data_IF_175018577219
#
_entry.id   IF_175018577219
#
_cell.length_a   1.000
_cell.length_b   1.000
_cell.length_c   1.000
_cell.angle_alpha   90.00
_cell.angle_beta   90.00
_cell.angle_gamma   90.00
#
_symmetry.space_group_name_H-M   'P 1'
#
loop_
_entity.id
_entity.type
_entity.pdbx_description
1 polymer ?
#
# COMPACT_ATOMS: atom_id res chain seq x y z
N UNK A 1 22.50 5.82 0.60
CA UNK A 1 21.80 5.26 -0.67
C UNK A 1 20.47 5.82 -0.90
N UNK A 2 20.11 6.33 -1.60
CA UNK A 2 18.88 7.02 -1.71
C UNK A 2 17.54 6.17 -2.08
N UNK A 3 16.61 5.69 -1.38
CA UNK A 3 15.71 4.69 -1.54
C UNK A 3 14.62 5.46 -1.67
N UNK A 4 13.40 4.90 -2.00
CA UNK A 4 12.41 5.46 -2.93
C UNK A 4 11.68 4.21 -1.91
N UNK A 5 10.61 4.50 -1.20
CA UNK A 5 9.60 3.58 -0.29
C UNK A 5 8.38 4.01 -0.78
N UNK A 6 7.47 2.79 -1.92
CA UNK A 6 6.43 2.90 -1.73
C UNK A 6 5.42 2.82 -0.39
N UNK A 7 4.20 3.82 -0.52
CA UNK A 7 3.69 3.78 0.21
C UNK A 7 2.21 3.45 0.40
N UNK A 8 1.40 2.84 1.26
CA UNK A 8 0.03 2.32 0.70
C UNK A 8 -0.89 3.19 1.43
N UNK A 9 -0.64 4.04 2.62
CA UNK A 9 -1.04 4.69 3.95
C UNK A 9 0.10 5.32 5.01
N UNK A 10 -0.51 5.95 5.72
CA UNK A 10 0.72 6.37 6.99
C UNK A 10 0.65 5.56 7.97
N UNK A 11 -0.68 4.79 8.65
CA UNK A 11 -0.51 3.52 9.44
C UNK A 11 0.23 2.33 9.41
N UNK A 12 0.48 1.79 7.65
CA UNK A 12 1.71 0.89 7.07
C UNK A 12 3.02 1.14 7.11
N UNK A 13 3.27 3.06 7.46
CA UNK A 13 4.77 3.30 7.07
C UNK A 13 5.48 3.73 8.32
N UNK A 14 4.44 3.68 9.59
CA UNK A 14 5.29 4.11 10.84
C UNK A 14 6.43 3.32 11.09
N UNK A 15 6.29 1.79 11.30
CA UNK A 15 7.45 1.06 11.89
C UNK A 15 8.71 0.96 10.68
N UNK A 16 7.58 0.75 9.45
CA UNK A 16 9.05 0.41 8.09
C UNK A 16 10.10 1.47 8.27
N UNK A 17 9.30 2.72 8.27
CA UNK A 17 10.15 4.35 8.43
C UNK A 17 11.43 4.10 9.85
N UNK A 18 10.78 3.83 10.79
CA UNK A 18 11.35 4.04 12.21
C UNK A 18 12.37 2.20 11.86
N UNK A 19 11.92 1.60 11.63
CA UNK A 19 13.33 0.29 10.89
C UNK A 19 14.29 1.08 10.04
N UNK A 20 13.91 1.45 8.76
CA UNK A 20 14.76 1.64 8.27
C UNK A 20 15.63 3.23 8.71
N UNK A 21 15.18 4.01 9.31
CA UNK A 21 16.12 4.81 10.19
C UNK A 21 17.34 4.94 10.88
N UNK A 22 16.54 3.32 11.64
CA UNK A 22 17.43 2.43 12.71
C UNK A 22 18.43 1.87 11.86
N UNK A 23 18.09 1.72 10.72
CA UNK A 23 19.61 1.09 9.60
C UNK A 23 20.40 2.21 8.99
N UNK A 24 20.03 3.69 9.21
CA UNK A 24 20.80 4.71 8.62
C UNK A 24 20.19 5.32 7.37
N UNK A 25 18.75 4.44 6.76
CA UNK A 25 18.50 4.76 5.68
C UNK A 25 17.43 5.49 5.68
N UNK A 26 17.12 6.74 5.34
CA UNK A 26 16.34 8.33 5.02
C UNK A 26 16.17 7.70 4.14
N UNK A 27 14.24 6.91 4.10
CA UNK A 27 13.68 6.70 2.59
C UNK A 27 12.95 8.31 2.06
N UNK A 28 12.61 8.37 0.53
CA UNK A 28 11.56 8.88 0.17
C UNK A 28 10.61 8.38 -0.10
N UNK A 29 9.53 8.61 0.45
CA UNK A 29 7.57 8.62 0.42
C UNK A 29 7.35 8.49 -0.67
N UNK A 30 6.62 7.89 -1.35
CA UNK A 30 5.79 7.38 -2.99
C UNK A 30 5.08 6.95 -3.06
N UNK A 31 4.02 8.15 -2.93
CA UNK A 31 2.60 7.68 -3.28
C UNK A 31 2.16 7.04 -4.53
N UNK A 32 1.45 5.94 -5.05
CA UNK A 32 0.80 5.63 -5.97
C UNK A 32 -0.16 4.41 -5.79
N UNK A 33 -0.93 4.23 -6.07
CA UNK A 33 -2.37 4.01 -5.15
C UNK A 33 -3.90 3.61 -5.87
N UNK A 34 -3.32 3.47 -7.19
CA UNK A 34 -4.56 3.33 -8.01
C UNK A 34 -5.65 2.82 -7.84
N UNK A 35 -5.53 1.47 -6.88
CA UNK A 35 -5.88 0.17 -6.35
C UNK A 35 -7.10 0.80 -4.74
N UNK A 36 -6.85 2.18 -4.74
CA UNK A 36 -7.55 1.85 -3.31
C UNK A 36 -9.09 2.98 -3.55
N UNK A 37 -9.95 2.21 -3.10
CA UNK A 37 -11.57 2.41 -3.82
C UNK A 37 -12.12 2.60 -2.08
N UNK A 38 -13.50 3.29 -2.32
CA UNK A 38 -13.77 4.25 -3.37
C UNK A 38 -12.75 5.29 -3.43
N UNK A 39 -13.00 6.46 -3.75
CA UNK A 39 -12.44 7.49 -3.73
C UNK A 39 -12.33 8.49 -2.36
N UNK A 40 -13.24 8.38 -1.46
CA UNK A 40 -13.37 8.99 0.20
C UNK A 40 -11.81 7.88 0.49
N UNK A 41 -12.09 6.89 0.53
CA UNK A 41 -11.21 6.02 1.04
C UNK A 41 -9.52 6.01 0.56
N UNK A 42 -9.80 6.69 -0.88
CA UNK A 42 -8.36 6.79 -1.00
C UNK A 42 -7.64 8.44 -0.70
N UNK A 43 -8.66 9.00 -0.60
CA UNK A 43 -8.63 10.80 0.04
C UNK A 43 -7.98 10.63 1.32
N UNK A 44 -8.52 9.59 2.18
CA UNK A 44 -8.16 9.45 3.54
C UNK A 44 -7.03 8.96 3.82
N UNK A 45 -6.58 8.09 3.46
CA UNK A 45 -5.73 7.67 2.91
C UNK A 45 -4.36 8.55 2.76
N UNK A 46 -4.49 8.67 1.31
CA UNK A 46 -3.89 10.29 1.06
C UNK A 46 -3.31 11.32 2.31
N UNK A 47 -4.50 11.75 2.18
CA UNK A 47 -4.60 12.85 3.00
C UNK A 47 -3.83 12.58 3.92
N UNK A 48 -4.71 11.37 5.36
CA UNK A 48 -3.29 11.00 6.15
C UNK A 48 -2.03 11.17 6.13
N UNK A 49 -1.44 11.05 5.25
CA UNK A 49 -0.05 10.26 4.58
C UNK A 49 0.58 11.78 4.60
N UNK A 50 -0.36 12.37 3.87
CA UNK A 50 0.39 13.87 3.50
C UNK A 50 0.26 15.05 4.88
N UNK A 51 -0.20 15.03 5.95
CA UNK A 51 -0.34 15.27 6.91
C UNK A 51 0.51 14.87 7.58
N UNK A 52 0.96 13.22 7.90
CA UNK A 52 2.03 13.08 8.66
C UNK A 52 3.29 13.01 8.38
N UNK A 53 3.91 13.25 7.03
CA UNK A 53 5.19 13.42 6.11
C UNK A 53 5.73 14.46 7.09
N UNK A 54 4.87 16.19 6.97
CA UNK A 54 6.01 17.04 7.26
C UNK A 54 6.27 16.75 8.97
N UNK A 55 5.46 15.85 9.82
CA UNK A 55 5.93 15.89 11.01
C UNK A 55 6.76 15.39 11.46
N UNK A 56 7.19 14.20 10.33
CA UNK A 56 8.73 13.40 10.95
C UNK A 56 9.78 13.58 9.95
N UNK A 57 9.14 14.95 9.24
CA UNK A 57 10.53 15.66 8.28
C UNK A 57 11.21 14.31 6.88
N UNK A 58 10.21 13.93 7.04
CA UNK A 58 9.85 12.90 5.98
C UNK A 58 9.41 13.35 4.37
N UNK A 59 10.90 13.31 3.43
CA UNK A 59 10.30 13.62 1.96
C UNK A 59 8.82 12.99 1.04
N UNK A 60 7.74 13.17 1.07
CA UNK A 60 6.71 12.78 -0.04
C UNK A 60 6.48 13.19 -0.86
N UNK A 61 6.74 11.98 -2.07
CA UNK A 61 6.25 12.53 -3.44
C UNK A 61 4.94 11.58 -4.05
N UNK A 62 3.91 12.16 -4.09
CA UNK A 62 2.78 11.91 -4.55
C UNK A 62 2.47 11.65 -5.75
N UNK A 63 2.65 10.59 -6.29
CA UNK A 63 2.26 10.59 -7.76
C UNK A 63 0.24 10.45 -7.65
N UNK A 64 -0.62 11.27 -8.25
CA UNK A 64 -2.05 11.36 -7.87
C UNK A 64 -2.41 10.47 -9.02
N UNK A 65 -3.41 9.31 -8.61
CA UNK A 65 -4.29 8.34 -9.64
C UNK A 65 -5.24 7.58 -8.79
N UNK A 66 -5.91 8.29 -9.02
CA UNK A 66 -7.51 7.35 -8.89
C UNK A 66 -7.88 6.48 -10.27
N UNK A 67 -7.52 5.36 -10.13
CA UNK A 67 -7.57 4.14 -11.41
C UNK A 67 -8.79 3.87 -11.07
N UNK A 68 -9.80 4.17 -10.47
CA UNK A 68 -10.48 2.27 -10.29
C UNK A 68 -10.91 2.34 -11.51
N UNK A 69 -11.39 2.94 -12.60
CA UNK A 69 -11.50 1.69 -13.68
C UNK A 69 -10.56 0.67 -14.29
N UNK A 70 -9.53 1.32 -14.58
CA UNK A 70 -8.52 0.94 -14.86
C UNK A 70 -8.06 -0.12 -14.28
N UNK A 71 -8.34 -0.13 -12.91
CA UNK A 71 -7.66 -1.26 -11.98
C UNK A 71 -8.87 -2.62 -12.30
N UNK A 72 -10.11 -2.25 -12.44
CA UNK A 72 -10.72 -3.12 -12.45
C UNK A 72 -10.87 -3.75 -13.74
N UNK A 73 -10.39 -3.28 -14.74
CA UNK A 73 -9.65 -3.59 -16.37
C UNK A 73 -8.93 -4.52 -16.41
N UNK A 74 -8.02 -4.45 -14.68
CA UNK A 74 -6.96 -4.87 -15.06
C UNK A 74 -6.77 -6.04 -14.60
N UNK A 75 -8.31 -6.52 -13.45
CA UNK A 75 -7.76 -7.72 -12.59
C UNK A 75 -9.06 -8.47 -13.56
N UNK A 76 -10.48 -7.89 -14.16
CA UNK A 76 -11.65 -8.60 -14.17
C UNK A 76 -12.09 -9.32 -14.83
N UNK A 77 -10.55 -10.18 -16.00
CA UNK A 77 -10.17 -11.63 -16.12
C UNK A 77 -10.12 -12.92 -15.25
N UNK A 78 -9.42 -12.32 -13.79
CA UNK A 78 -8.64 -13.20 -13.34
C UNK A 78 -9.11 -12.34 -11.49
N UNK A 79 -9.82 -12.54 -11.32
CA UNK A 79 -10.87 -11.65 -9.67
C UNK A 79 -9.77 -12.92 -8.50
N UNK A 80 -9.53 -13.90 -8.73
CA UNK A 80 -9.02 -14.80 -7.75
C UNK A 80 -7.43 -14.50 -7.63
N UNK A 81 -6.64 -14.19 -8.60
CA UNK A 81 -5.70 -13.60 -8.70
C UNK A 81 -5.29 -12.20 -8.53
N UNK A 82 -5.99 -11.54 -8.61
CA UNK A 82 -6.26 -9.90 -8.30
C UNK A 82 -4.95 -9.32 -7.60
N UNK A 83 -4.80 -9.66 -6.43
CA UNK A 83 -3.52 -9.68 -5.28
C UNK A 83 -1.94 -9.05 -6.60
N UNK A 84 -1.79 -10.27 -6.96
CA UNK A 84 -0.95 -9.99 -8.10
C UNK A 84 -0.64 -8.82 -8.70
N UNK A 85 -1.51 -8.85 -9.28
CA UNK A 85 -1.37 -7.77 -10.77
C UNK A 85 -1.72 -6.65 -9.56
N UNK A 86 -2.40 -6.49 -8.91
CA UNK A 86 -2.19 -5.45 -7.75
C UNK A 86 -1.25 -4.67 -7.33
N UNK A 87 -0.06 -5.51 -6.94
CA UNK A 87 1.22 -5.80 -6.24
C UNK A 87 2.49 -5.36 -7.31
N UNK A 88 2.13 -5.85 -8.97
CA UNK A 88 2.82 -5.21 -10.04
C UNK A 88 2.63 -4.39 -10.26
N UNK A 89 1.43 -3.73 -10.50
CA UNK A 89 0.94 -2.59 -10.86
C UNK A 89 1.63 -1.60 -9.78
N UNK A 90 1.67 -1.87 -8.28
CA UNK A 90 2.59 -0.57 -7.76
C UNK A 90 3.97 -0.60 -7.63
N UNK A 91 4.49 -2.25 -7.48
CA UNK A 91 5.81 -2.11 -7.46
C UNK A 91 6.46 -1.76 -8.48
N UNK A 92 5.95 -1.62 -10.17
CA UNK A 92 6.33 -1.53 -11.47
C UNK A 92 6.18 0.20 -11.34
N UNK A 93 5.40 0.91 -10.75
CA UNK A 93 5.38 2.03 -10.84
C UNK A 93 6.94 2.57 -10.70
N UNK A 94 6.40 2.13 -8.84
CA UNK A 94 7.76 2.49 -8.04
C UNK A 94 8.89 2.45 -8.31
N UNK A 95 9.40 0.99 -8.86
CA UNK A 95 10.62 0.48 -9.58
C UNK A 95 11.11 1.79 -10.73
N UNK A 96 10.00 2.09 -11.87
CA UNK A 96 10.05 2.49 -12.92
C UNK A 96 10.25 4.68 -12.54
N UNK A 97 10.02 4.51 -11.45
CA UNK A 97 10.34 6.10 -11.06
C UNK A 97 11.23 6.06 -10.08
N UNK A 98 11.72 5.28 -9.50
CA UNK A 98 13.11 4.96 -8.41
C UNK A 98 14.08 4.80 -9.96
N UNK A 99 14.06 4.42 -10.76
CA UNK A 99 15.08 4.03 -12.00
C UNK A 99 15.28 5.46 -12.78
N UNK A 100 14.30 5.86 -13.01
CA UNK A 100 14.00 7.18 -13.56
C UNK A 100 14.60 8.30 -12.93
N UNK A 101 14.47 8.79 -11.57
CA UNK A 101 14.57 9.90 -10.70
C UNK A 101 15.90 9.44 -10.05
N UNK A 102 17.32 8.72 -10.55
CA UNK A 102 18.54 8.28 -9.52
C UNK A 102 18.26 7.92 -8.35
N UNK A 103 16.96 6.89 -8.19
CA UNK A 103 17.28 6.29 -6.62
C UNK A 103 18.13 5.17 -6.98
N UNK A 104 19.21 4.57 -5.87
CA UNK A 104 19.92 3.72 -5.78
C UNK A 104 19.18 2.38 -5.71
N UNK A 105 17.60 2.16 -5.15
CA UNK A 105 16.74 1.36 -4.23
C UNK A 105 15.85 1.77 -4.51
N UNK A 106 14.47 0.66 -4.36
CA UNK A 106 13.17 0.82 -3.87
C UNK A 106 13.25 -0.32 -3.10
N UNK A 107 11.62 0.22 -1.99
CA UNK A 107 11.69 -0.93 -1.05
C UNK A 107 9.88 -0.49 -1.07
N UNK A 108 8.50 -1.25 -0.29
CA UNK A 108 7.27 -0.97 -0.16
C UNK A 108 6.80 -0.88 1.40
N UNK A 109 6.00 -0.30 1.77
CA UNK A 109 5.25 -0.55 3.13
C UNK A 109 4.29 -2.24 3.15
N UNK A 110 4.14 -2.36 1.82
CA UNK A 110 3.07 -3.63 1.94
C UNK A 110 3.96 -4.63 2.42
N UNK A 111 5.58 -5.01 2.75
CA UNK A 111 6.34 -5.82 2.92
C UNK A 111 5.33 -5.75 5.19
N UNK A 112 5.08 -4.59 5.48
CA UNK A 112 4.47 -4.83 6.85
C UNK A 112 3.36 -5.81 7.31
N UNK A 113 2.91 -5.86 6.35
CA UNK A 113 1.24 -6.86 6.24
C UNK A 113 1.67 -7.95 6.48
N UNK A 114 0.94 -9.13 7.53
CA UNK A 114 0.89 -9.84 7.75
C UNK A 114 -0.38 -10.68 6.89
N UNK A 115 -1.04 -9.76 6.35
CA UNK A 115 -2.35 -10.73 5.06
C UNK A 115 -1.88 -10.22 3.90
N UNK A 116 -0.63 -9.74 3.23
CA UNK A 116 0.21 -10.03 1.80
C UNK A 116 0.49 -11.38 1.97
N UNK A 117 0.30 -11.68 0.30
CA UNK A 117 1.21 -12.52 0.15
C UNK A 117 2.59 -12.11 0.11
N UNK A 118 3.55 -12.56 1.00
CA UNK A 118 4.93 -11.68 1.08
C UNK A 118 5.53 -12.86 0.46
N UNK A 119 6.13 -13.85 -0.31
CA UNK A 119 6.67 -14.30 -1.33
C UNK A 119 6.50 -14.32 -2.94
N UNK A 120 5.14 -14.11 -2.82
CA UNK A 120 4.76 -13.07 -3.87
C UNK A 120 5.08 -11.90 -4.27
N UNK A 121 5.12 -10.73 -3.31
CA UNK A 121 5.79 -9.99 -3.17
C UNK A 121 6.94 -9.33 -3.30
N UNK A 122 7.76 -10.38 -3.03
CA UNK A 122 8.99 -10.23 -2.89
C UNK A 122 9.56 -10.66 -3.97
N UNK A 123 9.25 -11.60 -5.10
CA UNK A 123 9.75 -12.31 -6.35
C UNK A 123 9.27 -11.29 -6.93
N UNK A 124 7.91 -10.36 -7.05
CA UNK A 124 7.77 -9.47 -8.21
C UNK A 124 8.38 -8.44 -8.21
N UNK A 125 8.83 -7.70 -7.23
CA UNK A 125 10.22 -6.65 -6.87
C UNK A 125 11.23 -6.90 -7.31
N UNK A 126 11.73 -8.53 -7.05
CA UNK A 126 12.78 -9.30 -7.43
C UNK A 126 13.38 -8.79 -8.91
N UNK A 127 11.93 -9.55 -9.69
CA UNK A 127 11.79 -9.41 -10.90
C UNK A 127 11.92 -8.08 -11.69
N UNK A 128 11.24 -6.76 -10.85
CA UNK A 128 10.90 -5.38 -11.58
C UNK A 128 12.85 -4.87 -11.03
N UNK A 129 13.16 -4.89 -10.31
CA UNK A 129 14.57 -4.77 -9.80
C UNK A 129 15.58 -4.44 -10.87
N UNK A 130 15.42 -6.21 -11.36
CA UNK A 130 16.10 -6.78 -12.89
C UNK A 130 15.67 -6.02 -14.07
N UNK A 131 14.38 -5.71 -14.12
CA UNK A 131 13.43 -5.38 -15.44
C UNK A 131 13.79 -3.32 -15.35
N UNK A 132 14.21 -2.71 -14.45
CA UNK A 132 14.53 -1.28 -14.37
C UNK A 132 15.67 -1.23 -13.99
N UNK A 133 16.58 -2.09 -13.54
CA UNK A 133 18.26 -1.87 -13.44
C UNK A 133 18.01 -0.77 -12.05
N UNK A 134 17.45 -0.83 -11.73
CA UNK A 134 16.91 -0.75 -9.97
C UNK A 134 17.48 -1.27 -8.38
N UNK A 135 17.99 -1.40 -7.91
CA UNK A 135 18.02 -2.42 -6.24
C UNK A 135 16.40 -2.43 -5.66
N UNK A 136 16.29 -3.76 -5.42
CA UNK A 136 15.12 -3.94 -4.30
C UNK A 136 15.82 -3.88 -3.02
N UNK A 137 15.59 -3.14 -1.87
CA UNK A 137 15.97 -3.18 -0.85
C UNK A 137 14.63 -4.31 -0.12
N UNK A 138 15.06 -5.08 0.02
CA UNK A 138 13.97 -5.72 0.76
C UNK A 138 14.31 -5.96 2.12
N UNK A 139 13.13 -5.45 2.90
CA UNK A 139 12.97 -6.11 4.53
C UNK A 139 11.53 -6.63 5.25
N UNK A 140 11.36 -7.16 5.55
CA UNK A 140 10.23 -8.00 6.62
C UNK A 140 10.49 -7.45 7.39
N UNK A 141 9.26 -6.05 7.57
CA UNK A 141 8.77 -5.05 8.03
C UNK A 141 7.46 -5.83 9.35
N UNK A 142 7.14 -7.02 8.96
CA UNK A 142 5.91 -7.99 9.90
C UNK A 142 6.76 -7.79 11.49
N UNK A 143 7.73 -8.07 11.88
CA UNK A 143 7.53 -7.85 13.34
C UNK A 143 7.17 -6.28 14.04
N UNK A 144 7.65 -5.17 13.38
CA UNK A 144 6.91 -4.27 13.34
C UNK A 144 5.67 -3.89 13.52
N UNK A 145 4.47 -4.69 12.50
CA UNK A 145 3.38 -4.31 12.49
C UNK A 145 2.35 -3.94 13.45
N UNK A 146 2.33 -4.36 14.76
CA UNK A 146 1.28 -4.55 15.70
C UNK A 146 1.90 -3.16 16.80
N UNK A 147 3.27 -2.71 16.78
CA UNK A 147 3.45 -1.68 17.04
C UNK A 147 3.40 -0.38 16.54
N UNK A 148 3.46 -0.49 15.06
CA UNK A 148 3.32 0.92 13.80
C UNK A 148 1.53 0.89 14.30
N UNK A 149 0.74 0.06 14.40
CA UNK A 149 -0.36 0.22 14.33
C UNK A 149 -0.94 0.72 15.65
N UNK A 150 -0.52 0.38 16.53
CA UNK A 150 -0.70 0.98 18.28
C UNK A 150 -0.25 2.57 17.91
N UNK A 151 0.75 2.91 17.38
CA UNK A 151 1.62 4.09 17.36
C UNK A 151 0.64 4.88 16.15
N UNK A 152 0.02 4.57 14.86
CA UNK A 152 -0.83 5.00 14.35
C UNK A 152 -2.35 5.98 14.75
N UNK A 153 -2.54 4.93 15.75
CA UNK A 153 -4.09 5.16 16.74
C UNK A 153 -4.06 6.30 17.42
N UNK A 154 -2.52 6.09 18.07
CA UNK A 154 -1.98 7.28 19.24
C UNK A 154 -1.68 8.47 18.37
N UNK A 155 -1.49 8.80 16.93
CA UNK A 155 -1.64 9.60 16.94
C UNK A 155 -2.41 10.11 15.91
N UNK A 156 -3.58 9.69 16.11
CA UNK A 156 -5.25 10.02 15.33
C UNK A 156 -5.21 9.70 14.07
N UNK A 157 -4.42 8.80 13.39
CA UNK A 157 -4.50 8.50 11.72
C UNK A 157 -5.79 8.20 11.46
N UNK A 158 -6.41 8.22 10.21
CA UNK A 158 -7.04 7.40 9.65
C UNK A 158 -6.25 6.06 9.37
N UNK A 159 -7.41 5.03 10.22
CA UNK A 159 -7.47 3.30 9.98
C UNK A 159 -8.27 2.57 9.01
N UNK A 160 -7.62 2.17 8.04
CA UNK A 160 -8.38 1.65 7.17
C UNK A 160 -8.59 0.02 7.40
N UNK A 161 -10.12 -0.24 7.24
CA UNK A 161 -10.54 -1.28 7.92
C UNK A 161 -10.67 -2.31 6.50
N UNK A 162 -9.87 -2.26 5.59
CA UNK A 162 -9.71 -3.43 4.47
C UNK A 162 -8.44 -3.21 3.55
N UNK A 163 -7.97 -4.12 2.69
CA UNK A 163 -6.36 -3.84 1.78
C UNK A 163 -6.57 -2.49 1.21
N UNK A 164 -7.94 -2.35 0.41
CA UNK A 164 -7.94 -1.08 -0.71
C UNK A 164 -9.04 -1.05 -1.56
N UNK A 165 -8.75 -1.82 -2.83
CA UNK A 165 -9.76 -2.35 -3.46
C UNK A 165 -11.18 -2.40 -3.26
N UNK A 166 -12.60 -2.41 -4.45
CA UNK A 166 -13.40 -2.82 -3.74
C UNK A 166 -13.89 -3.85 -3.36
N UNK A 167 -12.99 -4.75 -4.44
CA UNK A 167 -13.18 -6.67 -4.09
C UNK A 167 -12.70 -6.46 -2.54
N UNK A 168 -11.47 -6.13 -1.99
CA UNK A 168 -11.33 -6.48 -0.54
C UNK A 168 -12.41 -5.52 0.37
N UNK A 169 -13.02 -4.47 -0.11
CA UNK A 169 -14.28 -4.21 0.92
C UNK A 169 -14.95 -5.15 0.74
N UNK A 170 -15.27 -5.76 -0.30
CA UNK A 170 -16.62 -6.71 -0.37
C UNK A 170 -16.78 -8.04 0.63
N UNK A 171 -15.08 -8.30 0.26
CA UNK A 171 -15.08 -10.06 1.06
C UNK A 171 -14.68 -9.06 2.82
N UNK A 172 -14.26 -8.32 3.21
CA UNK A 172 -14.35 -7.68 4.84
C UNK A 172 -15.89 -7.42 5.04
N UNK A 173 -16.65 -7.51 4.02
CA UNK A 173 -18.34 -7.06 5.00
C UNK A 173 -19.27 -8.53 3.71
N UNK A 174 -18.39 -9.29 3.54
CA UNK A 174 -19.24 -10.61 3.03
C UNK A 174 -20.83 -11.18 4.20
N UNK A 175 -19.74 -11.23 5.30
CA UNK A 175 -21.17 -11.60 6.46
C UNK A 175 -21.73 -10.69 6.50
N UNK A 176 -21.69 -9.15 6.81
CA UNK A 176 -23.20 -8.04 6.89
C UNK A 176 -23.74 -8.28 5.51
N UNK A 177 -23.40 -8.57 4.20
CA UNK A 177 -23.81 -8.41 3.15
C UNK A 177 -24.85 -9.52 3.00
N UNK A 178 -24.12 -10.81 3.43
CA UNK A 178 -25.26 -12.05 3.19
C UNK A 178 -26.50 -11.69 4.30
N UNK A 179 -26.22 -11.66 5.34
CA UNK A 179 -27.35 -11.33 6.41
C UNK A 179 -28.23 -10.46 5.90
N UNK A 180 -27.44 -9.42 5.21
CA UNK A 180 -28.75 -8.48 4.88
C UNK A 180 -29.42 -8.67 3.47
N UNK A 181 -29.05 -9.52 2.92
CA UNK A 181 -29.79 -9.87 1.47
C UNK A 181 -30.53 -11.15 2.22
N UNK A 182 -30.19 -11.70 3.25
CA UNK A 182 -31.43 -12.73 3.49
C UNK A 182 -32.46 -12.55 4.83
N UNK A 183 -31.92 -11.01 5.04
CA UNK A 183 -33.42 -10.44 5.98
C UNK A 183 -34.43 -10.73 5.14
N UNK A 184 -35.81 -10.39 5.70
CA UNK A 184 -37.44 -10.43 4.82
C UNK A 184 -37.12 -9.39 4.90
N UNK A 185 -37.84 -8.94 3.61
CA UNK A 185 -38.10 -7.58 3.16
C UNK A 185 -39.08 -6.69 4.44
N UNK A 186 -38.39 -5.42 4.41
CA UNK A 186 -38.84 -4.55 5.56
C UNK A 186 -40.12 -3.45 4.65
N UNK A 187 -41.03 -4.11 4.50
CA UNK A 187 -42.33 -3.04 3.86
C UNK A 187 -42.08 -1.55 4.67
N UNK A 188 -41.39 -0.40 3.88
CA UNK A 188 -41.16 0.88 4.59
C UNK A 188 -42.37 1.18 4.40
#
# INVERSE_FOLDING_TARGET
>A
MKTLMHTCCAPCSVSCIQQLRAEGIEPVSYWFNPNIHPYQEYKARRDTLMAYAPTIGMELIVQEDYGLREFCRLVAEDLDHRCGKCYRLRLEQTARYAAAHGFESFTSTLFVSPYQDHELLRRTAEELATQYGVAFLYRDFRPGFREGQRQARELGFYMQKYCGCVFSEEERYAKAIARDMTAPEKHL
#
